data_IF_219521731556
#
_entry.id   IF_219521731556
#
_cell.length_a   1.000
_cell.length_b   1.000
_cell.length_c   1.000
_cell.angle_alpha   90.00
_cell.angle_beta   90.00
_cell.angle_gamma   90.00
#
_symmetry.space_group_name_H-M   'P 1'
#
loop_
_entity.id
_entity.type
_entity.pdbx_description
1 polymer ?
#
# COMPACT_ATOMS: atom_id res chain seq x y z
N UNK A 1 23.36 1.16 -25.39
CA UNK A 1 23.69 -0.32 -24.55
C UNK A 1 22.31 -0.86 -23.81
N UNK A 2 22.06 -1.85 -24.35
CA UNK A 2 20.81 -2.16 -23.56
C UNK A 2 21.18 -2.91 -22.01
N UNK A 3 20.70 -2.43 -20.90
CA UNK A 3 20.90 -3.34 -19.41
C UNK A 3 20.42 -4.81 -19.68
N UNK A 4 21.88 -5.31 -19.06
CA UNK A 4 22.02 -6.95 -19.21
C UNK A 4 20.82 -7.59 -18.34
N UNK A 5 20.32 -8.30 -18.50
CA UNK A 5 18.89 -8.92 -17.13
C UNK A 5 19.67 -8.87 -16.30
N UNK A 6 19.17 -9.38 -14.91
CA UNK A 6 19.95 -10.43 -14.11
C UNK A 6 19.44 -11.83 -14.01
N UNK A 7 19.96 -12.62 -13.81
CA UNK A 7 19.35 -13.90 -13.77
C UNK A 7 17.79 -13.79 -12.65
N UNK A 8 17.69 -13.16 -11.55
CA UNK A 8 16.46 -13.16 -11.11
C UNK A 8 15.48 -12.48 -11.71
N UNK A 9 15.98 -11.91 -13.04
CA UNK A 9 14.62 -11.01 -14.03
C UNK A 9 14.38 -12.27 -15.25
N UNK A 10 15.36 -12.71 -15.79
CA UNK A 10 15.23 -13.71 -16.41
C UNK A 10 14.15 -15.21 -15.85
N UNK A 11 14.30 -15.35 -14.70
CA UNK A 11 13.20 -16.30 -13.90
C UNK A 11 12.04 -15.71 -13.34
N UNK A 12 11.82 -14.52 -13.21
CA UNK A 12 10.98 -13.90 -12.75
C UNK A 12 10.08 -13.28 -14.44
N UNK A 13 10.94 -13.37 -15.74
CA UNK A 13 9.91 -13.52 -16.73
C UNK A 13 9.78 -14.78 -17.09
N UNK A 14 10.16 -15.94 -17.02
CA UNK A 14 10.10 -17.09 -17.26
C UNK A 14 9.11 -17.49 -16.09
N UNK A 15 8.58 -17.08 -14.96
CA UNK A 15 7.64 -17.77 -14.55
C UNK A 15 6.09 -16.88 -14.69
N UNK A 16 6.60 -15.17 -15.43
CA UNK A 16 4.69 -14.61 -15.92
C UNK A 16 4.86 -15.32 -17.21
N UNK A 17 5.87 -15.60 -18.13
CA UNK A 17 5.22 -16.69 -19.32
C UNK A 17 4.80 -18.12 -18.58
N UNK A 18 4.92 -18.78 -17.97
CA UNK A 18 4.73 -19.83 -17.24
C UNK A 18 3.00 -19.63 -16.80
N UNK A 19 2.76 -18.64 -16.21
CA UNK A 19 1.44 -18.29 -15.50
C UNK A 19 0.40 -17.90 -16.93
N UNK A 20 1.01 -17.54 -18.20
CA UNK A 20 0.28 -17.29 -19.40
C UNK A 20 -0.11 -18.50 -19.89
N UNK A 21 0.86 -20.12 -19.85
CA UNK A 21 0.65 -20.62 -20.73
C UNK A 21 -0.76 -21.60 -19.46
N UNK A 22 -1.25 -21.23 -17.96
CA UNK A 22 -2.09 -21.64 -17.80
C UNK A 22 -3.38 -20.95 -17.68
N UNK A 23 -3.47 -20.37 -18.72
CA UNK A 23 -4.74 -19.44 -19.22
C UNK A 23 -5.09 -18.22 -18.28
N UNK A 24 -3.96 -18.08 -17.04
CA UNK A 24 -4.43 -16.60 -16.49
C UNK A 24 -4.10 -15.58 -17.18
N UNK A 25 -5.10 -14.74 -17.08
CA UNK A 25 -4.50 -13.34 -17.94
C UNK A 25 -3.28 -12.97 -16.54
N UNK A 26 -2.07 -12.26 -17.37
CA UNK A 26 -1.33 -11.84 -16.76
C UNK A 26 -1.01 -10.27 -16.24
N UNK A 27 -1.49 -9.44 -15.90
CA UNK A 27 -1.49 -8.14 -15.78
C UNK A 27 -0.34 -7.49 -14.60
N UNK A 28 0.44 -6.13 -14.76
CA UNK A 28 1.09 -5.61 -13.90
C UNK A 28 0.11 -4.80 -13.22
N UNK A 29 0.13 -4.48 -12.15
CA UNK A 29 -0.36 -3.48 -11.04
C UNK A 29 0.46 -2.43 -10.83
N UNK A 30 0.40 -1.96 -12.14
CA UNK A 30 1.01 -0.01 -12.31
C UNK A 30 1.09 0.48 -11.66
N UNK A 31 0.01 0.92 -10.44
CA UNK A 31 -0.19 1.82 -8.95
C UNK A 31 0.73 1.17 -8.05
N UNK A 32 1.33 -0.37 -8.28
CA UNK A 32 2.16 -0.46 -7.45
C UNK A 32 3.74 -0.52 -7.55
N UNK A 33 4.56 -0.04 -6.92
CA UNK A 33 5.96 0.07 -7.31
C UNK A 33 6.67 -0.86 -7.26
N UNK A 34 6.14 -2.31 -6.67
CA UNK A 34 6.17 -3.40 -6.38
C UNK A 34 5.88 -4.46 -7.41
N UNK A 35 6.58 -5.77 -8.15
CA UNK A 35 6.65 -6.59 -8.75
C UNK A 35 5.19 -7.68 -8.45
N UNK A 36 4.48 -6.64 -8.39
CA UNK A 36 3.02 -7.33 -8.51
C UNK A 36 2.29 -7.53 -9.45
N UNK A 37 1.54 -8.92 -10.19
CA UNK A 37 0.81 -9.23 -11.34
C UNK A 37 -0.24 -9.70 -10.91
N UNK A 38 -1.81 -9.50 -11.29
CA UNK A 38 -2.91 -10.16 -11.61
C UNK A 38 -2.29 -11.36 -12.21
N UNK A 39 -2.76 -12.47 -11.71
CA UNK A 39 -2.69 -13.73 -12.04
C UNK A 39 -3.91 -14.66 -11.92
N UNK A 40 -4.70 -14.73 -12.80
CA UNK A 40 -5.99 -15.26 -12.29
C UNK A 40 -7.03 -14.61 -11.98
N UNK A 41 -7.34 -14.76 -10.46
CA UNK A 41 -7.87 -14.27 -9.45
C UNK A 41 -7.02 -13.22 -8.10
N UNK A 42 -5.68 -13.84 -8.27
CA UNK A 42 -4.84 -13.61 -7.01
C UNK A 42 -3.95 -12.11 -7.67
N UNK A 43 -3.70 -11.74 -6.75
CA UNK A 43 -2.68 -10.45 -7.01
C UNK A 43 -0.96 -10.78 -6.18
N UNK A 44 -0.58 -11.01 -7.13
CA UNK A 44 0.65 -11.79 -6.83
C UNK A 44 2.08 -11.34 -6.98
N UNK A 45 2.70 -11.13 -5.52
CA UNK A 45 4.15 -10.18 -5.22
C UNK A 45 4.85 -10.94 -5.88
N UNK A 46 5.88 -11.28 -7.23
CA UNK A 46 7.01 -12.06 -7.70
C UNK A 46 8.01 -11.81 -7.09
N UNK A 47 9.03 -12.93 -6.53
CA UNK A 47 10.15 -12.76 -6.01
C UNK A 47 10.89 -13.48 -6.76
N UNK A 48 12.48 -13.46 -6.87
CA UNK A 48 13.28 -13.82 -7.74
C UNK A 48 14.47 -14.15 -6.83
N UNK A 49 15.01 -15.35 -6.48
CA UNK A 49 16.85 -15.02 -6.04
C UNK A 49 17.39 -16.54 -7.17
N UNK A 50 18.22 -15.92 -7.91
CA UNK A 50 19.15 -17.16 -8.46
C UNK A 50 20.14 -17.82 -7.36
N UNK A 51 20.57 -19.33 -7.53
CA UNK A 51 20.64 -20.26 -6.65
C UNK A 51 21.74 -19.76 -5.83
N UNK A 52 21.35 -20.10 -4.78
CA UNK A 52 22.36 -19.47 -3.38
C UNK A 52 23.15 -20.43 -2.66
N UNK A 53 24.55 -19.93 -2.09
CA UNK A 53 25.05 -20.98 -0.90
C UNK A 53 23.97 -21.60 -0.22
N UNK A 54 23.42 -22.92 -0.32
CA UNK A 54 22.71 -23.42 0.92
C UNK A 54 21.09 -23.13 1.18
N UNK A 55 20.64 -21.86 0.99
CA UNK A 55 19.62 -21.26 0.93
C UNK A 55 19.19 -20.53 -0.20
N UNK A 56 17.68 -19.79 -0.45
CA UNK A 56 17.57 -18.60 -1.61
C UNK A 56 16.69 -17.86 0.07
N UNK A 57 17.05 -16.33 -0.91
CA UNK A 57 17.47 -14.85 0.08
C UNK A 57 16.27 -13.81 -0.81
N UNK A 58 15.61 -13.41 -0.14
CA UNK A 58 14.15 -12.64 -0.34
C UNK A 58 14.23 -11.38 0.77
N UNK A 59 14.80 -10.48 0.08
CA UNK A 59 13.93 -8.68 0.73
C UNK A 59 12.44 -8.55 0.20
N UNK A 60 11.59 -8.04 1.41
CA UNK A 60 10.67 -7.50 1.26
C UNK A 60 10.65 -6.39 2.20
N UNK A 61 10.17 -5.09 1.49
CA UNK A 61 9.76 -3.89 2.39
C UNK A 61 8.55 -4.29 2.87
N UNK A 62 8.53 -3.37 4.29
CA UNK A 62 7.63 -3.25 5.28
C UNK A 62 6.40 -2.39 4.20
N UNK A 63 6.14 -1.33 3.68
CA UNK A 63 5.36 -0.85 2.77
C UNK A 63 4.59 -1.47 1.73
N UNK A 64 5.87 -2.44 1.26
CA UNK A 64 5.64 -3.28 0.26
C UNK A 64 4.72 -4.76 0.96
N UNK A 65 4.66 -5.27 1.82
CA UNK A 65 4.50 -6.05 3.01
C UNK A 65 2.96 -5.48 2.92
N UNK A 66 2.56 -4.33 3.88
CA UNK A 66 1.20 -3.82 4.28
C UNK A 66 0.45 -3.38 2.79
N UNK A 67 1.15 -2.79 2.01
CA UNK A 67 0.46 -2.94 0.34
C UNK A 67 -0.43 -4.55 0.34
N UNK A 68 0.32 -5.20 -0.06
CA UNK A 68 0.09 -6.84 -0.55
C UNK A 68 -1.43 -7.12 0.63
N UNK A 69 -0.89 -6.72 2.19
CA UNK A 69 -1.61 -7.24 3.11
C UNK A 69 -3.42 -7.03 2.75
N UNK A 70 -3.05 -5.65 2.01
CA UNK A 70 -4.94 -4.81 2.03
C UNK A 70 -5.39 -5.34 0.53
N UNK A 71 -4.48 -5.93 -0.35
CA UNK A 71 -5.15 -6.27 -1.71
C UNK A 71 -6.04 -7.58 -1.51
N UNK A 72 -7.02 -8.15 -2.43
CA UNK A 72 -7.80 -9.11 -2.36
C UNK A 72 -6.97 -10.35 -3.05
N UNK A 73 -7.05 -11.55 -2.63
CA UNK A 73 -6.41 -12.64 -2.69
C UNK A 73 -4.96 -12.85 -2.81
N UNK A 74 -4.00 -11.99 -1.86
CA UNK A 74 -2.70 -11.62 -2.03
C UNK A 74 -2.19 -12.72 -1.79
N UNK A 75 -1.35 -13.20 -2.76
CA UNK A 75 0.21 -14.39 -3.09
C UNK A 75 1.38 -13.58 -2.93
N UNK A 76 2.34 -14.65 -2.61
CA UNK A 76 3.92 -14.04 -2.90
C UNK A 76 4.48 -15.42 -3.57
N UNK A 77 4.72 -15.40 -4.98
CA UNK A 77 5.58 -16.31 -5.25
C UNK A 77 7.15 -16.31 -5.48
N UNK A 78 7.58 -17.29 -4.79
CA UNK A 78 9.33 -17.28 -4.21
C UNK A 78 9.97 -18.45 -5.54
N UNK A 79 10.62 -17.59 -6.43
CA UNK A 79 11.28 -18.05 -7.51
C UNK A 79 12.75 -18.58 -7.02
N UNK A 80 12.90 -19.98 -6.72
CA UNK A 80 14.54 -20.24 -5.96
C UNK A 80 15.09 -21.39 -7.08
N UNK A 81 15.67 -20.55 -7.63
CA UNK A 81 17.15 -20.54 -8.77
C UNK A 81 16.33 -21.03 -9.75
N UNK A 82 15.50 -22.02 -9.92
CA UNK A 82 14.90 -22.58 -11.03
C UNK A 82 12.87 -22.41 -11.22
N UNK A 83 12.46 -22.31 -12.23
CA UNK A 83 10.81 -22.51 -12.36
C UNK A 83 10.33 -23.71 -12.45
N UNK A 84 11.38 -24.91 -11.54
CA UNK A 84 10.18 -25.76 -11.06
C UNK A 84 10.70 -25.93 -9.55
N UNK A 85 11.20 -24.81 -9.05
CA UNK A 85 11.24 -24.24 -7.28
C UNK A 85 10.91 -23.22 -6.99
N UNK A 86 9.15 -23.48 -6.78
CA UNK A 86 8.49 -21.92 -6.76
C UNK A 86 7.27 -22.40 -5.39
N UNK A 87 7.98 -21.49 -4.47
CA UNK A 87 7.08 -21.20 -3.46
C UNK A 87 5.50 -20.10 -3.90
N UNK A 88 4.54 -20.86 -4.17
CA UNK A 88 3.11 -19.84 -3.97
C UNK A 88 2.07 -19.87 -2.99
N UNK A 89 2.56 -18.92 -1.77
CA UNK A 89 2.11 -19.22 -0.79
C UNK A 89 1.07 -17.62 -0.55
N UNK A 90 0.00 -18.05 0.14
CA UNK A 90 -1.20 -17.05 0.44
C UNK A 90 -0.35 -15.92 1.27
N UNK A 91 -0.37 -14.71 1.21
CA UNK A 91 0.60 -13.43 1.79
C UNK A 91 0.22 -13.40 3.08
N UNK A 92 -1.26 -13.28 3.55
CA UNK A 92 -1.61 -13.48 4.80
C UNK A 92 -1.03 -14.82 5.75
N UNK A 93 -0.71 -15.61 4.95
CA UNK A 93 -0.19 -17.00 5.90
C UNK A 93 1.52 -16.44 6.29
N UNK A 94 1.93 -16.26 5.66
CA UNK A 94 3.25 -15.47 5.50
C UNK A 94 3.13 -14.28 6.69
N UNK A 95 2.34 -13.18 6.64
CA UNK A 95 2.66 -12.34 7.27
C UNK A 95 1.74 -12.84 8.80
N UNK A 96 1.46 -13.38 9.19
CA UNK A 96 1.44 -14.08 10.78
C UNK A 96 2.45 -14.59 11.16
N UNK A 97 3.47 -15.12 10.10
CA UNK A 97 4.94 -14.99 10.86
C UNK A 97 5.91 -13.84 10.80
N UNK A 98 5.65 -12.95 10.49
CA UNK A 98 6.53 -11.98 10.57
C UNK A 98 7.49 -11.50 11.71
N UNK A 99 6.73 -11.73 12.45
CA UNK A 99 7.43 -11.24 14.29
C UNK A 99 8.25 -12.76 14.19
N UNK A 100 8.46 -13.80 13.69
CA UNK A 100 9.65 -14.52 13.61
C UNK A 100 10.53 -14.24 12.22
N UNK A 101 10.61 -13.47 11.70
CA UNK A 101 11.27 -12.91 10.62
C UNK A 101 12.50 -11.94 10.98
N UNK A 102 13.72 -12.73 10.99
CA UNK A 102 14.26 -11.43 11.05
C UNK A 102 13.80 -9.83 10.25
N UNK A 103 14.52 -8.64 10.15
CA UNK A 103 14.63 -7.68 9.71
C UNK A 103 15.80 -6.79 9.61
N UNK A 104 16.08 -6.28 9.03
CA UNK A 104 17.03 -4.83 9.42
C UNK A 104 16.47 -3.81 9.80
N UNK A 105 17.51 -2.51 10.11
CA UNK A 105 17.09 -0.98 10.26
C UNK A 105 16.38 -0.03 9.25
N UNK A 106 16.07 -1.20 7.73
CA UNK A 106 15.69 0.06 6.54
C UNK A 106 14.34 -0.26 6.48
N UNK A 107 13.86 -1.61 7.14
CA UNK A 107 12.72 -1.78 7.37
C UNK A 107 12.59 -2.72 6.52
N UNK A 108 12.91 -3.83 5.76
CA UNK A 108 13.44 -5.32 4.93
C UNK A 108 13.06 -6.60 5.49
N UNK A 109 12.54 -7.27 5.89
CA UNK A 109 12.06 -8.29 6.18
C UNK A 109 13.29 -9.26 5.18
N UNK A 110 14.00 -9.99 6.02
CA UNK A 110 14.80 -11.09 5.38
C UNK A 110 14.33 -12.08 5.53
N UNK A 111 13.15 -12.40 3.99
CA UNK A 111 13.08 -14.01 3.85
C UNK A 111 14.02 -15.09 3.72
N UNK A 112 13.90 -16.30 4.40
CA UNK A 112 14.76 -17.00 3.45
C UNK A 112 14.74 -18.79 3.68
N UNK A 113 14.47 -19.32 2.57
CA UNK A 113 13.93 -20.34 2.02
C UNK A 113 15.16 -21.21 2.00
N UNK A 114 14.82 -22.56 2.77
CA UNK A 114 16.04 -23.71 2.78
C UNK A 114 15.61 -24.08 1.41
N UNK A 115 16.52 -25.25 1.53
CA UNK A 115 16.82 -26.26 0.49
C UNK A 115 15.36 -27.44 -0.37
N UNK A 116 14.68 -27.78 0.88
CA UNK A 116 13.85 -28.25 1.01
C UNK A 116 12.33 -27.74 0.45
N UNK A 117 12.65 -26.14 0.61
CA UNK A 117 11.40 -24.96 -0.26
C UNK A 117 10.57 -24.95 1.16
N UNK A 118 11.13 -24.20 2.42
CA UNK A 118 10.54 -24.10 3.75
C UNK A 118 11.21 -22.93 4.22
N UNK A 119 10.28 -22.20 4.80
CA UNK A 119 10.53 -20.51 4.85
C UNK A 119 10.81 -21.07 6.41
N UNK A 120 12.19 -20.00 6.79
CA UNK A 120 13.23 -20.15 7.67
C UNK A 120 12.18 -19.28 8.22
N UNK A 121 11.95 -19.46 10.31
CA UNK A 121 11.60 -18.83 11.05
C UNK A 121 12.92 -18.62 12.68
N UNK A 122 12.53 -17.78 12.62
CA UNK A 122 13.16 -17.50 14.42
C UNK A 122 13.67 -18.63 14.69
N UNK A 123 14.89 -19.18 15.63
CA UNK A 123 14.72 -20.20 16.39
C UNK A 123 15.54 -22.02 15.66
N UNK A 124 16.31 -22.34 16.27
CA UNK A 124 17.00 -23.86 15.46
C UNK A 124 15.97 -24.44 15.16
N UNK A 125 16.17 -24.77 13.65
CA UNK A 125 15.06 -25.70 13.31
C UNK A 125 13.12 -25.24 13.20
N UNK A 126 12.87 -23.83 13.35
CA UNK A 126 11.81 -23.59 13.27
C UNK A 126 11.32 -23.16 11.68
N UNK A 127 10.53 -24.23 11.12
CA UNK A 127 10.22 -23.92 9.76
C UNK A 127 8.66 -23.72 9.62
N UNK A 128 8.23 -22.57 8.62
CA UNK A 128 7.04 -22.63 7.86
C UNK A 128 7.00 -23.73 6.75
N UNK A 129 6.20 -25.27 7.22
CA UNK A 129 6.75 -26.01 5.53
C UNK A 129 5.30 -25.31 4.87
N UNK A 130 6.09 -25.47 3.62
CA UNK A 130 5.30 -25.11 1.95
C UNK A 130 5.43 -26.69 1.67
N UNK A 131 5.05 -27.09 1.68
CA UNK A 131 5.05 -28.21 0.67
C UNK A 131 3.80 -28.53 -0.39
N UNK A 132 2.52 -27.93 0.25
CA UNK A 132 1.20 -27.72 -0.46
C UNK A 132 1.37 -26.39 -1.01
N UNK A 133 2.32 -25.70 -1.47
CA UNK A 133 2.57 -24.22 -2.10
C UNK A 133 3.66 -24.16 -2.96
N UNK A 134 4.33 -25.37 -3.15
CA UNK A 134 5.68 -25.79 -4.06
C UNK A 134 4.61 -26.23 -5.44
N UNK A 135 5.09 -25.21 -6.29
CA UNK A 135 4.38 -24.73 -7.46
C UNK A 135 3.04 -25.26 -7.62
N UNK A 136 1.90 -25.03 -6.67
CA UNK A 136 0.68 -25.24 -6.95
C UNK A 136 0.18 -24.42 -7.23
N UNK A 137 0.03 -24.16 -8.91
CA UNK A 137 -0.37 -22.94 -9.42
C UNK A 137 -2.45 -22.62 -9.53
N UNK A 138 -2.70 -23.90 -9.15
CA UNK A 138 -4.19 -23.65 -8.89
C UNK A 138 -4.86 -22.80 -7.58
N UNK A 139 -3.81 -22.72 -6.38
CA UNK A 139 -3.90 -21.37 -5.69
C UNK A 139 -4.31 -19.76 -5.98
N UNK A 140 -3.62 -19.98 -7.57
CA UNK A 140 -3.52 -18.40 -8.18
C UNK A 140 -5.11 -18.35 -9.09
N UNK A 141 -5.56 -19.56 -9.69
CA UNK A 141 -6.98 -19.64 -10.46
C UNK A 141 -7.90 -19.76 -9.83
N UNK A 142 -7.80 -20.28 -8.10
CA UNK A 142 -9.11 -20.23 -7.26
C UNK A 142 -8.73 -20.31 -6.57
N UNK A 143 -8.25 -19.19 -6.09
CA UNK A 143 -7.62 -18.87 -4.72
C UNK A 143 -9.11 -18.86 -3.59
N UNK A 144 -8.87 -19.92 -2.13
CA UNK A 144 -9.75 -19.82 -1.09
C UNK A 144 -10.04 -18.54 -0.86
N UNK A 145 -11.65 -18.60 -1.19
CA UNK A 145 -12.57 -17.31 -0.45
C UNK A 145 -12.72 -17.06 1.09
N UNK A 146 -11.87 -16.20 1.74
CA UNK A 146 -11.90 -15.82 2.86
C UNK A 146 -13.24 -15.32 3.35
N UNK A 147 -13.81 -14.30 2.66
CA UNK A 147 -15.59 -14.04 3.33
C UNK A 147 -15.91 -13.73 2.27
N UNK A 148 -17.20 -14.56 2.24
CA UNK A 148 -18.04 -14.63 1.45
C UNK A 148 -18.99 -13.41 1.39
N UNK A 149 -18.95 -12.46 2.06
CA UNK A 149 -19.63 -11.01 2.02
C UNK A 149 -18.85 -10.13 1.70
N UNK A 150 -17.43 -10.09 1.60
CA UNK A 150 -16.87 -9.14 1.09
C UNK A 150 -17.12 -8.44 -0.02
N UNK A 151 -17.61 -7.30 -0.77
CA UNK A 151 -17.44 -7.25 -2.10
C UNK A 151 -16.32 -7.46 -2.61
N UNK A 152 -15.62 -7.62 -4.02
CA UNK A 152 -14.68 -7.75 -4.66
C UNK A 152 -13.93 -6.52 -5.00
N UNK A 153 -12.87 -5.68 -4.59
CA UNK A 153 -12.19 -4.32 -4.12
C UNK A 153 -10.94 -4.37 -5.46
N UNK A 154 -10.93 -3.69 -6.17
CA UNK A 154 -9.90 -3.27 -7.12
C UNK A 154 -9.20 -2.76 -6.33
N UNK A 155 -7.66 -3.21 -6.97
CA UNK A 155 -6.06 -2.87 -6.55
C UNK A 155 -6.25 -1.33 -6.44
N UNK A 156 -6.78 -0.03 -6.82
CA UNK A 156 -6.84 0.94 -6.74
C UNK A 156 -7.75 1.61 -5.70
N UNK A 157 -8.72 0.88 -5.58
CA UNK A 157 -9.48 1.07 -4.20
C UNK A 157 -8.71 0.54 -2.61
N UNK A 158 -8.27 -0.51 -2.90
CA UNK A 158 -7.48 -1.12 -2.03
C UNK A 158 -6.47 0.06 -1.15
N UNK A 159 -5.43 0.02 -2.34
CA UNK A 159 -4.65 1.40 -2.09
C UNK A 159 -4.98 2.65 -1.93
N UNK A 160 -6.10 2.97 -2.42
CA UNK A 160 -6.61 4.29 -2.10
C UNK A 160 -6.60 4.52 -0.47
N UNK A 161 -7.53 3.33 0.09
CA UNK A 161 -7.81 2.89 1.43
C UNK A 161 -6.28 2.91 2.21
N UNK A 162 -5.31 2.57 1.60
CA UNK A 162 -4.35 2.37 2.22
C UNK A 162 -3.37 4.05 2.68
N UNK A 163 -3.76 4.62 1.28
CA UNK A 163 -2.91 5.84 1.48
C UNK A 163 -4.05 6.80 2.58
N UNK A 164 -4.87 6.83 2.30
CA UNK A 164 -5.89 7.65 3.48
C UNK A 164 -5.77 7.31 4.67
N UNK A 165 -5.43 5.60 5.28
CA UNK A 165 -5.12 5.58 5.89
C UNK A 165 -4.08 5.69 6.62
N UNK A 166 -2.84 5.77 5.86
CA UNK A 166 -1.41 6.21 6.35
C UNK A 166 -1.37 8.11 6.80
N UNK A 167 -2.35 8.77 5.75
CA UNK A 167 -2.38 10.05 5.83
C UNK A 167 -3.05 10.49 7.44
N UNK A 168 -4.36 10.34 7.54
CA UNK A 168 -5.11 9.95 9.41
C UNK A 168 -3.94 9.55 10.58
N UNK A 169 -3.07 8.39 10.51
CA UNK A 169 -2.44 7.91 11.27
C UNK A 169 -1.15 8.97 11.40
N UNK A 170 -0.59 9.50 9.86
CA UNK A 170 0.56 10.68 10.31
C UNK A 170 -0.25 11.87 11.06
N UNK A 171 -1.41 12.04 10.80
CA UNK A 171 -1.99 13.12 11.09
C UNK A 171 -2.18 13.14 12.87
N UNK A 172 -2.63 12.09 13.24
CA UNK A 172 -2.64 11.53 14.81
C UNK A 172 -0.80 11.65 15.15
N UNK A 173 0.10 11.12 14.76
CA UNK A 173 0.74 11.06 14.82
C UNK A 173 1.78 12.31 15.39
N UNK A 174 1.08 13.73 14.48
CA UNK A 174 1.31 14.42 14.65
C UNK A 174 0.27 15.67 15.53
N UNK A 175 -0.09 14.72 16.33
CA UNK A 175 -0.81 15.22 17.07
C UNK A 175 -2.55 16.46 16.55
N UNK A 176 -2.68 16.16 14.93
CA UNK A 176 -4.30 16.75 14.43
C UNK A 176 -5.50 15.84 14.91
N UNK A 177 -6.78 16.26 14.94
CA UNK A 177 -7.53 15.84 14.76
C UNK A 177 -7.81 15.52 13.34
N UNK A 178 -8.24 14.31 12.80
CA UNK A 178 -8.41 13.88 11.87
C UNK A 178 -9.90 13.25 11.29
N UNK A 179 -9.99 13.97 9.82
CA UNK A 179 -11.24 13.49 9.22
C UNK A 179 -11.25 12.30 7.58
N UNK A 180 -12.05 11.59 7.66
CA UNK A 180 -12.46 10.87 6.35
C UNK A 180 -13.86 10.55 5.84
N UNK A 181 -14.65 11.25 4.96
CA UNK A 181 -15.95 10.37 4.79
C UNK A 181 -16.16 8.66 4.27
N UNK A 182 -15.22 7.87 3.88
CA UNK A 182 -15.21 6.37 4.05
C UNK A 182 -15.03 6.06 4.97
N UNK A 183 -16.10 5.90 5.77
CA UNK A 183 -15.91 4.86 7.16
C UNK A 183 -15.62 3.77 6.89
N UNK A 184 -15.87 2.90 6.25
CA UNK A 184 -16.13 1.25 5.96
C UNK A 184 -15.15 0.97 5.21
N UNK A 185 -13.82 0.93 4.98
CA UNK A 185 -13.15 1.50 4.16
C UNK A 185 -12.00 0.52 5.03
N UNK A 186 -11.05 -0.30 4.97
CA UNK A 186 -10.50 -1.25 5.89
C UNK A 186 -8.91 -0.75 5.37
N UNK A 187 -8.44 0.00 6.48
CA UNK A 187 -6.63 0.12 6.03
C UNK A 187 -6.33 -0.88 7.95
N UNK A 188 -5.33 -1.65 7.30
CA UNK A 188 -4.68 -2.86 8.05
C UNK A 188 -5.63 -4.01 9.07
N UNK A 189 -6.70 -4.33 8.55
CA UNK A 189 -7.78 -4.56 9.33
C UNK A 189 -8.29 -4.04 10.09
N UNK A 190 -8.61 -2.68 9.97
CA UNK A 190 -9.30 -1.94 11.15
C UNK A 190 -10.09 -0.57 9.99
N UNK A 191 -11.22 0.27 10.17
CA UNK A 191 -12.07 0.61 9.12
C UNK A 191 -11.32 1.64 9.72
N UNK A 192 -11.31 3.14 8.48
CA UNK A 192 -11.15 3.99 8.38
C UNK A 192 -11.27 4.97 9.45
N UNK A 193 -12.75 4.70 9.60
CA UNK A 193 -13.44 5.22 11.05
C UNK A 193 -12.63 5.10 12.66
N UNK A 194 -12.47 3.69 12.81
CA UNK A 194 -11.46 3.68 13.73
C UNK A 194 -10.00 4.51 14.30
N UNK A 195 -9.47 4.52 12.76
CA UNK A 195 -8.12 5.65 12.71
C UNK A 195 -8.44 6.69 12.67
N UNK A 196 -9.69 7.40 12.41
CA UNK A 196 -10.10 9.07 12.12
C UNK A 196 -10.57 8.94 13.88
N UNK A 197 -9.86 10.80 13.79
CA UNK A 197 -10.12 11.01 15.27
C UNK A 197 -11.49 11.19 15.42
N UNK A 198 -11.90 12.40 14.36
CA UNK A 198 -13.17 12.90 14.13
C UNK A 198 -14.47 11.95 13.79
N UNK A 199 -15.39 11.74 14.14
CA UNK A 199 -16.78 11.31 13.41
C UNK A 199 -17.49 11.55 12.83
N UNK A 200 -17.19 13.17 12.33
CA UNK A 200 -18.21 14.24 11.72
C UNK A 200 -17.63 15.00 11.06
N UNK A 201 -17.68 15.47 10.21
CA UNK A 201 -16.84 16.31 9.69
C UNK A 201 -17.10 17.71 10.61
N UNK A 202 -16.75 18.75 10.97
CA UNK A 202 -17.06 19.71 11.38
C UNK A 202 -17.42 20.96 10.29
N UNK A 203 -18.41 22.10 10.56
CA UNK A 203 -18.52 22.79 9.26
C UNK A 203 -17.32 23.94 9.85
N UNK A 204 -17.34 24.85 8.70
CA UNK A 204 -16.58 25.80 8.64
C UNK A 204 -17.36 26.90 8.10
N UNK A 205 -17.03 28.21 8.68
CA UNK A 205 -17.96 29.26 8.26
C UNK A 205 -17.51 29.88 6.36
N UNK A 206 -16.81 29.34 5.62
CA UNK A 206 -16.62 29.97 4.65
C UNK A 206 -16.05 29.18 3.70
N UNK A 207 -16.75 27.42 3.81
CA UNK A 207 -16.53 26.43 3.09
C UNK A 207 -18.27 25.86 2.69
N UNK A 208 -18.61 25.82 1.49
CA UNK A 208 -19.14 24.74 1.39
C UNK A 208 -19.58 22.85 2.08
N UNK A 209 -20.07 22.58 2.80
CA UNK A 209 -19.81 21.77 3.80
C UNK A 209 -20.29 20.46 3.19
N UNK A 210 -20.95 20.21 1.66
CA UNK A 210 -21.17 19.03 1.28
C UNK A 210 -20.38 18.59 -0.04
N UNK A 211 -19.25 19.67 -0.12
CA UNK A 211 -17.65 19.49 -0.76
C UNK A 211 -16.83 19.25 -0.04
N UNK A 212 -16.33 19.95 1.66
CA UNK A 212 -15.87 19.54 2.33
C UNK A 212 -15.92 18.09 3.37
N UNK A 213 -17.06 17.77 3.39
CA UNK A 213 -17.47 16.45 4.18
C UNK A 213 -16.90 15.66 2.92
N UNK A 214 -16.88 15.44 1.87
CA UNK A 214 -16.23 14.66 0.70
C UNK A 214 -14.80 14.43 -0.09
N UNK A 215 -14.11 15.40 1.13
CA UNK A 215 -12.18 15.42 0.56
C UNK A 215 -12.13 14.47 1.37
N UNK A 216 -11.11 13.51 0.80
CA UNK A 216 -10.25 12.60 1.09
C UNK A 216 -10.07 12.81 2.88
N UNK A 217 -9.31 12.88 2.81
CA UNK A 217 -8.54 13.48 4.24
C UNK A 217 -8.62 15.18 4.63
N UNK A 218 -8.49 15.28 6.27
CA UNK A 218 -8.92 16.78 5.96
C UNK A 218 -8.00 16.22 7.76
N UNK A 219 -7.17 17.24 7.89
CA UNK A 219 -6.53 17.49 9.44
C UNK A 219 -6.90 18.91 9.95
N UNK A 220 -7.14 19.01 11.19
CA UNK A 220 -8.01 19.91 11.81
C UNK A 220 -6.79 20.02 13.35
N UNK A 221 -6.45 21.21 13.82
CA UNK A 221 -6.24 21.95 14.88
C UNK A 221 -8.01 22.05 15.45
N UNK A 222 -7.29 21.78 16.90
CA UNK A 222 -8.01 22.67 18.11
C UNK A 222 -7.90 23.50 18.72
N UNK A 223 -8.59 25.05 18.54
CA UNK A 223 -8.20 26.27 19.06
C UNK A 223 -9.72 26.46 19.77
N UNK A 224 -9.99 26.11 21.00
CA UNK A 224 -10.81 26.18 22.35
C UNK A 224 -11.73 25.52 21.57
N UNK A 225 -13.05 26.28 21.26
CA UNK A 225 -14.09 24.84 21.25
C UNK A 225 -14.30 24.98 19.10
N UNK A 226 -13.08 25.52 18.66
CA UNK A 226 -13.24 25.14 17.37
C UNK A 226 -12.45 24.30 16.85
N UNK A 227 -12.46 24.11 15.42
CA UNK A 227 -11.71 23.30 14.41
C UNK A 227 -11.25 24.37 13.31
N UNK A 228 -9.95 24.10 13.68
CA UNK A 228 -9.18 25.05 12.14
C UNK A 228 -8.55 24.02 11.14
N UNK A 229 -8.96 24.21 9.80
CA UNK A 229 -8.75 23.12 9.12
C UNK A 229 -7.52 23.68 9.15
N UNK A 230 -6.18 22.52 8.66
CA UNK A 230 -4.22 23.05 8.23
C UNK A 230 -4.16 22.31 6.86
N UNK A 231 -4.54 21.23 7.12
CA UNK A 231 -4.26 20.26 5.61
C UNK A 231 -5.88 19.57 5.52
N UNK A 232 -5.68 19.52 3.79
CA UNK A 232 -6.66 18.46 3.04
C UNK A 232 -5.77 17.96 2.06
N UNK A 233 -6.32 16.56 1.78
CA UNK A 233 -5.58 15.66 0.68
C UNK A 233 -6.58 14.85 0.00
N UNK A 234 -6.58 14.77 -1.15
CA UNK A 234 -7.06 14.21 -2.49
C UNK A 234 -6.00 13.13 -2.79
N UNK A 235 -6.84 11.84 -2.93
CA UNK A 235 -5.94 10.89 -3.33
C UNK A 235 -6.66 10.37 -4.98
N UNK A 236 -5.65 10.78 -5.93
CA UNK A 236 -6.01 10.38 -7.00
C UNK A 236 -5.36 9.27 -7.90
N UNK A 237 -5.44 7.93 -7.87
CA UNK A 237 -5.11 6.77 -7.81
C UNK A 237 -5.88 6.46 -9.55
N UNK A 238 -7.13 7.23 -9.70
CA UNK A 238 -7.95 6.41 -10.89
C UNK A 238 -7.54 7.34 -12.12
N UNK A 239 -7.52 6.60 -13.11
CA UNK A 239 -6.94 7.27 -14.15
C UNK A 239 -8.40 8.07 -14.85
N UNK A 240 -9.57 8.26 -13.97
CA UNK A 240 -11.04 8.36 -14.39
C UNK A 240 -10.84 10.46 -14.09
N UNK A 241 -12.04 10.53 -13.71
CA UNK A 241 -12.35 12.47 -13.83
C UNK A 241 -11.56 12.87 -12.02
N UNK A 242 -10.65 13.70 -12.10
CA UNK A 242 -10.32 14.33 -11.29
C UNK A 242 -10.90 15.46 -10.31
N UNK A 243 -11.76 14.95 -9.81
CA UNK A 243 -13.19 15.46 -9.11
C UNK A 243 -12.44 15.95 -7.19
N UNK A 244 -11.35 15.56 -7.29
CA UNK A 244 -11.10 15.94 -5.58
C UNK A 244 -10.43 17.35 -5.59
N UNK A 245 -9.43 17.40 -6.69
CA UNK A 245 -9.64 18.95 -6.90
C UNK A 245 -10.55 19.87 -6.69
N UNK A 246 -11.57 19.84 -6.98
CA UNK A 246 -12.96 20.99 -7.45
C UNK A 246 -13.36 20.88 -5.64
N UNK A 247 -13.34 19.64 -5.05
CA UNK A 247 -13.84 19.71 -3.76
C UNK A 247 -13.04 20.08 -2.95
N UNK A 248 -11.75 20.12 -3.17
CA UNK A 248 -10.91 21.54 -1.83
C UNK A 248 -10.64 22.49 -2.28
N UNK A 249 -11.33 22.82 -3.36
CA UNK A 249 -11.22 24.76 -3.49
C UNK A 249 -12.63 25.34 -3.13
N UNK A 250 -13.52 23.98 -2.21
CA UNK A 250 -14.39 24.98 -0.96
C UNK A 250 -13.10 25.73 0.03
N UNK A 251 -12.32 25.12 0.34
CA UNK A 251 -11.01 25.69 1.50
C UNK A 251 -10.55 26.90 0.70
N UNK A 252 -10.59 27.42 -0.03
CA UNK A 252 -9.88 28.43 -0.95
C UNK A 252 -9.54 29.91 -0.15
N UNK A 253 -10.55 30.35 0.77
CA UNK A 253 -10.66 31.23 2.17
C UNK A 253 -9.60 30.99 2.83
N UNK A 254 -9.69 29.79 3.02
CA UNK A 254 -8.45 29.08 4.38
C UNK A 254 -6.99 29.34 4.07
N UNK A 255 -6.60 30.47 4.11
CA UNK A 255 -5.07 30.76 3.06
C UNK A 255 -3.61 30.05 4.24
N UNK A 256 -4.30 29.56 5.32
CA UNK A 256 -3.47 28.54 6.30
C UNK A 256 -3.12 27.35 5.48
N UNK A 257 -4.41 27.00 5.26
CA UNK A 257 -4.46 25.47 4.48
C UNK A 257 -3.60 24.83 3.46
N UNK A 258 -2.93 24.10 3.76
CA UNK A 258 -2.47 23.16 2.34
C UNK A 258 -3.27 22.13 1.68
N UNK A 259 -3.13 22.38 0.58
CA UNK A 259 -3.79 21.54 0.04
C UNK A 259 -2.89 20.72 -0.77
N UNK A 260 -3.30 19.31 -0.82
CA UNK A 260 -2.27 18.43 -1.35
C UNK A 260 -3.03 17.34 -2.37
N UNK A 261 -2.77 17.06 -3.73
CA UNK A 261 -3.08 16.08 -4.42
C UNK A 261 -2.00 14.75 -4.23
N UNK A 262 -2.64 13.42 -3.73
CA UNK A 262 -1.49 12.28 -4.28
C UNK A 262 -2.12 11.81 -5.46
N UNK A 263 -1.18 11.76 -6.01
CA UNK A 263 -0.85 10.83 -7.40
C UNK A 263 -0.41 10.16 -8.30
N UNK A 264 -0.24 9.75 -9.21
CA UNK A 264 0.88 8.89 -9.53
C UNK A 264 0.89 9.63 -10.92
N UNK A 265 0.54 10.32 -11.40
CA UNK A 265 0.15 10.99 -12.89
C UNK A 265 0.94 12.71 -12.70
N UNK A 266 2.02 13.01 -12.55
CA UNK A 266 2.53 14.62 -12.08
C UNK A 266 1.96 14.73 -13.81
N UNK A 267 1.87 14.68 -15.18
CA UNK A 267 1.59 15.04 -15.95
C UNK A 267 -0.16 15.56 -16.29
N UNK A 268 -0.97 14.50 -15.55
CA UNK A 268 -1.92 14.99 -15.54
C UNK A 268 -2.68 15.57 -14.42
N UNK A 269 -1.77 15.48 -13.19
CA UNK A 269 -1.98 16.43 -12.05
C UNK A 269 -1.37 17.43 -12.86
N UNK A 270 -0.66 18.05 -13.63
CA UNK A 270 -0.71 19.45 -14.25
C UNK A 270 -1.31 20.56 -14.91
N UNK A 271 -1.75 18.61 -16.07
CA UNK A 271 -3.38 19.54 -16.83
C UNK A 271 -4.38 19.73 -15.98
N UNK A 272 -4.67 18.92 -14.79
CA UNK A 272 -5.70 19.61 -13.90
C UNK A 272 -5.86 21.01 -13.57
N UNK A 273 -4.69 21.05 -12.80
CA UNK A 273 -4.66 22.18 -12.30
C UNK A 273 -4.39 23.69 -13.02
N UNK A 274 -3.53 23.46 -13.93
CA UNK A 274 -3.78 24.43 -14.63
C UNK A 274 -5.19 24.33 -15.50
N UNK A 275 -5.78 23.88 -15.50
CA UNK A 275 -7.48 24.51 -15.83
C UNK A 275 -7.69 25.18 -14.82
N UNK A 276 -7.46 25.60 -13.57
CA UNK A 276 -7.95 26.72 -11.90
C UNK A 276 -6.72 27.56 -12.21
N UNK A 277 -6.71 28.32 -12.82
CA UNK A 277 -5.57 29.40 -13.06
C UNK A 277 -5.61 29.98 -12.09
N UNK A 278 -6.63 30.60 -11.06
CA UNK A 278 -6.58 31.49 -9.82
C UNK A 278 -6.19 30.85 -8.87
N UNK A 279 -5.90 29.44 -8.75
CA UNK A 279 -5.59 28.96 -7.11
C UNK A 279 -4.40 27.58 -7.27
N UNK A 280 -3.83 27.82 -9.02
CA UNK A 280 -3.03 26.57 -9.30
C UNK A 280 -2.04 26.54 -8.39
N UNK A 281 -1.34 27.45 -7.75
CA UNK A 281 -0.26 27.97 -6.78
C UNK A 281 -0.47 27.22 -5.55
N UNK A 282 -1.99 27.01 -4.82
CA UNK A 282 -2.06 26.96 -3.55
C UNK A 282 -2.26 25.30 -3.47
N UNK A 283 -2.12 24.18 -4.89
CA UNK A 283 -2.23 23.00 -4.70
C UNK A 283 -0.51 22.33 -4.72
N UNK A 284 -0.55 20.95 -4.15
CA UNK A 284 0.71 20.44 -4.34
C UNK A 284 0.47 18.80 -4.83
N UNK A 285 1.21 18.55 -5.65
CA UNK A 285 1.49 17.30 -5.77
C UNK A 285 2.36 16.73 -4.48
N UNK A 286 2.22 15.18 -4.71
CA UNK A 286 2.85 13.75 -3.89
C UNK A 286 2.77 13.13 -4.43
N UNK A 287 3.87 12.39 -4.82
CA UNK A 287 3.73 10.94 -5.33
C UNK A 287 3.35 10.35 -4.15
N UNK A 288 2.32 9.28 -4.85
CA UNK A 288 2.14 8.23 -3.27
C UNK A 288 2.57 7.47 -2.43
N UNK A 289 3.99 7.01 -3.30
CA UNK A 289 5.15 6.07 -2.88
C UNK A 289 5.58 7.18 -1.58
N UNK A 290 5.94 8.82 -1.61
CA UNK A 290 6.55 9.34 -0.42
C UNK A 290 5.42 9.36 0.51
N UNK A 291 4.40 8.97 0.50
CA UNK A 291 3.17 9.32 1.60
C UNK A 291 3.96 8.04 2.61
N UNK A 292 4.16 6.35 1.92
CA UNK A 292 4.23 5.41 2.63
C UNK A 292 5.63 5.43 2.76
N UNK A 293 6.76 5.99 2.45
CA UNK A 293 7.81 6.39 3.10
C UNK A 293 7.49 7.13 4.24
N UNK A 294 7.06 8.78 4.18
CA UNK A 294 6.94 9.68 5.02
C UNK A 294 6.05 8.73 6.65
N UNK A 295 4.99 8.21 6.09
CA UNK A 295 4.42 7.02 7.41
C UNK A 295 5.33 6.11 7.95
N UNK A 296 6.26 5.28 7.63
CA UNK A 296 7.40 4.35 7.34
C UNK A 296 8.30 4.78 8.78
N UNK A 297 8.76 6.41 8.53
CA UNK A 297 9.44 7.35 8.76
C UNK A 297 9.19 7.69 10.26
N UNK A 298 7.09 7.92 9.99
CA UNK A 298 6.82 8.56 11.88
C UNK A 298 6.79 7.54 12.41
N UNK A 299 6.60 6.36 12.02
CA UNK A 299 6.20 5.50 12.92
C UNK A 299 7.26 4.92 13.48
N UNK A 300 8.26 4.91 13.26
CA UNK A 300 9.63 4.76 13.36
C UNK A 300 10.17 5.96 14.49
N UNK A 301 10.21 7.12 14.09
CA UNK A 301 10.29 7.85 14.69
C UNK A 301 9.29 8.13 16.01
N UNK A 302 7.88 7.69 16.31
CA UNK A 302 7.36 7.45 17.30
C UNK A 302 8.01 6.21 18.26
N UNK A 303 7.98 5.32 17.86
CA UNK A 303 8.49 4.24 18.15
C UNK A 303 9.96 4.38 19.12
N UNK A 304 10.96 5.44 18.50
CA UNK A 304 12.09 5.44 19.26
C UNK A 304 11.63 6.45 19.63
N UNK A 305 10.83 7.33 20.05
CA UNK A 305 10.63 8.11 21.22
C UNK A 305 10.17 7.44 22.22
N UNK A 306 9.31 6.61 22.24
CA UNK A 306 8.98 5.56 23.18
C UNK A 306 9.74 5.04 24.01
N UNK A 307 10.91 4.27 22.80
CA UNK A 307 12.08 3.55 23.37
C UNK A 307 13.39 4.60 24.38
N UNK A 308 12.88 5.61 24.20
CA UNK A 308 13.57 6.52 25.11
C UNK A 308 13.40 7.27 26.13
N UNK A 309 11.63 7.30 26.26
CA UNK A 309 10.70 7.65 27.20
C UNK A 309 10.92 9.31 27.31
N UNK A 310 10.34 9.73 25.61
CA UNK A 310 9.91 11.12 25.06
C UNK A 310 8.29 10.76 24.79
#
# INVERSE_FOLDING_TARGET
MGKKISPSDLLANSFLRMAKQFNANVELIKVLKSRTYKIGDANVLVRASSDGNKRYFFGINYITVEEIANLENPFIAFICGSIERIVIIPAKLLFNHLHQISHDRNGEYKINIDQDLNIVLSGRSNRLECKTFINNWDLLLSPPKFDENEKPKTVEESLHSVLQGRLLEIGNIRGYQTFCPDKSRKFNDKNLEEVSTLKTCPELQFSDYDLLRQIDVIWFKTRGNNYIPEYAFEVELSTGVWSGVGRMATLMDYSNVGLYVIANDSKKYSQVINSFTEYQDRYKFIANDLVGELYSAELNLKQLRIDIGL
#
